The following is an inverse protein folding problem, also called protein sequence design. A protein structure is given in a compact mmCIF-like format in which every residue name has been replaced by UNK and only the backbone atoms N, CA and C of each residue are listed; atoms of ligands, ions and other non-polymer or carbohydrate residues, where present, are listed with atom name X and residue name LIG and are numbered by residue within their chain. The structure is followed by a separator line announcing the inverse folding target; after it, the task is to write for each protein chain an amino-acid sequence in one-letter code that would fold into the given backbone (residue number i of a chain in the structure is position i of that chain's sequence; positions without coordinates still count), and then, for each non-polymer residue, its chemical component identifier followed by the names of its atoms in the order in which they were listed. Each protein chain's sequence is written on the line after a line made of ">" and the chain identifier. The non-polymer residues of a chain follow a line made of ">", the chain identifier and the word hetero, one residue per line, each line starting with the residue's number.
data_IF_445937081359
#
_entry.id   IF_445937081359
#
_cell.length_a   1.000
_cell.length_b   1.000
_cell.length_c   1.000
_cell.angle_alpha   90.00
_cell.angle_beta   90.00
_cell.angle_gamma   90.00
#
_symmetry.space_group_name_H-M   'P 1'
#
loop_
_entity.id
_entity.type
_entity.pdbx_description
1 polymer ?
#
# COMPACT_ATOMS: atom_id res chain seq x y z
N UNK A 1 -7.20 27.36 13.08
CA UNK A 1 -6.22 26.76 11.67
C UNK A 1 -6.71 25.66 11.25
N UNK A 2 -7.32 25.86 9.66
CA UNK A 2 -8.36 24.55 9.18
C UNK A 2 -8.33 23.31 9.67
N UNK A 3 -9.56 23.10 9.77
CA UNK A 3 -9.50 21.41 9.87
C UNK A 3 -9.10 20.33 8.86
N UNK A 4 -8.33 19.92 9.06
CA UNK A 4 -8.22 18.32 8.07
C UNK A 4 -9.24 17.35 8.08
N UNK A 5 -10.21 17.59 6.63
CA UNK A 5 -10.99 16.75 6.69
C UNK A 5 -11.19 15.03 6.31
N UNK A 6 -11.18 14.71 7.51
CA UNK A 6 -11.09 13.16 7.97
C UNK A 6 -11.78 11.99 7.14
N UNK A 7 -12.19 12.64 6.12
CA UNK A 7 -13.11 11.69 5.24
C UNK A 7 -13.02 11.41 3.74
N UNK A 8 -11.38 11.30 3.50
CA UNK A 8 -11.06 10.62 2.28
C UNK A 8 -11.17 9.04 1.85
N UNK A 9 -12.24 7.95 1.59
CA UNK A 9 -11.87 6.76 1.67
C UNK A 9 -11.30 6.02 0.59
N UNK A 10 -10.63 5.46 0.76
CA UNK A 10 -10.32 4.56 -0.44
C UNK A 10 -10.40 4.52 -1.40
N UNK A 11 -11.95 4.98 -2.02
CA UNK A 11 -12.21 5.10 -3.19
C UNK A 11 -12.35 6.78 -4.10
N UNK A 12 -11.33 7.40 -3.15
CA UNK A 12 -11.71 9.06 -3.39
C UNK A 12 -9.93 8.80 -4.11
N UNK A 13 -8.98 7.69 -3.94
CA UNK A 13 -7.62 7.71 -4.16
C UNK A 13 -7.45 7.51 -5.84
N UNK A 14 -8.32 6.94 -6.52
CA UNK A 14 -8.50 6.63 -7.88
C UNK A 14 -8.97 7.68 -8.89
N UNK A 15 -9.68 8.46 -7.60
CA UNK A 15 -10.46 9.64 -8.66
C UNK A 15 -9.51 10.78 -8.33
N UNK A 16 -8.21 10.39 -7.93
CA UNK A 16 -7.68 11.75 -7.86
C UNK A 16 -6.54 12.09 -9.25
N UNK A 17 -7.12 12.73 -10.09
CA UNK A 17 -6.46 13.14 -11.55
C UNK A 17 -5.06 13.81 -10.93
N UNK A 18 -3.90 13.14 -11.52
CA UNK A 18 -2.74 13.91 -11.33
C UNK A 18 -2.39 13.77 -12.60
N UNK A 19 -1.35 14.96 -12.80
CA UNK A 19 -0.86 14.95 -14.66
C UNK A 19 0.12 13.89 -14.79
N UNK A 20 0.59 13.52 -15.71
CA UNK A 20 0.92 12.26 -16.18
C UNK A 20 2.30 12.19 -16.48
N UNK A 21 2.90 11.27 -15.54
CA UNK A 21 4.40 11.34 -15.97
C UNK A 21 4.92 10.35 -16.97
N UNK A 22 5.59 10.73 -18.05
CA UNK A 22 6.06 10.43 -19.39
C UNK A 22 7.03 9.23 -19.06
N UNK A 23 6.69 8.35 -19.73
CA UNK A 23 7.84 6.93 -19.59
C UNK A 23 9.72 8.15 -20.37
N UNK A 24 10.49 8.19 -19.45
CA UNK A 24 11.69 8.99 -20.61
C UNK A 24 13.02 8.02 -21.80
N UNK A 25 12.38 6.79 -21.36
CA UNK A 25 13.17 5.16 -22.00
C UNK A 25 12.18 4.50 -22.90
N UNK A 26 11.12 4.93 -23.64
CA UNK A 26 10.47 4.68 -24.14
C UNK A 26 10.99 3.88 -25.48
N UNK A 27 11.69 4.83 -26.03
CA UNK A 27 12.41 4.20 -27.45
C UNK A 27 13.93 2.91 -27.41
N UNK A 28 14.20 2.82 -26.02
CA UNK A 28 14.35 1.75 -25.67
C UNK A 28 13.97 0.57 -25.72
N UNK A 29 12.19 0.49 -25.63
CA UNK A 29 11.87 -0.93 -25.07
C UNK A 29 10.73 -0.99 -26.36
N UNK A 30 10.37 -2.49 -25.93
CA UNK A 30 9.17 -2.63 -26.97
C UNK A 30 7.45 -1.73 -26.92
N UNK A 31 6.42 -1.50 -27.13
CA UNK A 31 5.44 -0.99 -26.86
C UNK A 31 4.66 -1.58 -25.49
N UNK A 32 4.79 -2.57 -25.88
CA UNK A 32 3.99 -3.38 -24.39
C UNK A 32 4.86 -3.40 -23.10
N UNK A 33 6.24 -3.13 -23.38
CA UNK A 33 7.04 -2.93 -22.06
C UNK A 33 7.04 -1.47 -21.48
N UNK A 34 6.31 -0.92 -22.93
CA UNK A 34 6.60 1.07 -22.62
C UNK A 34 5.29 1.11 -21.48
N UNK A 35 3.96 0.48 -22.59
CA UNK A 35 2.57 0.77 -21.92
C UNK A 35 2.62 0.40 -20.37
N UNK A 36 3.23 -0.96 -20.11
CA UNK A 36 3.28 -1.63 -18.36
C UNK A 36 3.79 -0.60 -17.68
N UNK A 37 5.01 0.11 -18.05
CA UNK A 37 5.82 0.96 -17.21
C UNK A 37 5.51 2.59 -16.94
N UNK A 38 4.56 2.71 -18.36
CA UNK A 38 3.60 4.12 -18.44
C UNK A 38 2.31 3.91 -17.28
N UNK A 39 2.00 2.81 -16.93
CA UNK A 39 0.60 2.57 -16.07
C UNK A 39 1.33 1.97 -15.02
N UNK A 40 2.51 1.53 -14.77
CA UNK A 40 3.16 1.55 -13.08
C UNK A 40 3.23 2.67 -12.33
N UNK A 41 3.90 3.96 -13.71
CA UNK A 41 4.43 5.37 -13.20
C UNK A 41 3.15 5.89 -12.50
N UNK A 42 1.77 5.79 -13.60
CA UNK A 42 0.77 6.84 -13.28
C UNK A 42 -0.71 5.92 -12.32
N UNK A 43 0.35 5.04 -11.64
CA UNK A 43 -0.51 4.43 -11.12
C UNK A 43 -1.21 5.44 -9.52
N UNK A 44 -2.36 5.70 -8.86
CA UNK A 44 -2.73 6.58 -8.35
C UNK A 44 -2.30 6.02 -6.66
N UNK A 45 -2.63 4.87 -6.85
CA UNK A 45 -1.87 4.10 -5.39
C UNK A 45 -0.65 4.23 -5.07
N UNK A 46 0.10 3.88 -5.97
CA UNK A 46 1.56 4.51 -5.66
C UNK A 46 1.91 5.63 -5.12
N UNK A 47 1.06 6.69 -5.60
CA UNK A 47 2.15 7.69 -5.22
C UNK A 47 1.01 8.02 -3.82
N UNK A 48 -0.11 7.93 -3.92
CA UNK A 48 -1.02 7.79 -2.37
C UNK A 48 -0.37 6.90 -1.25
N UNK A 49 0.39 5.80 -1.87
CA UNK A 49 1.09 5.10 -0.77
C UNK A 49 2.32 6.00 -0.36
N UNK A 50 2.62 6.27 -1.06
CA UNK A 50 4.39 7.53 -0.42
C UNK A 50 3.29 8.74 0.13
N UNK A 51 2.34 9.11 -0.09
CA UNK A 51 2.27 10.32 0.54
C UNK A 51 1.55 10.00 2.05
N UNK A 52 0.79 8.83 2.12
CA UNK A 52 0.39 8.04 3.26
C UNK A 52 1.39 7.44 3.93
N UNK A 53 3.09 7.31 3.89
CA UNK A 53 3.79 6.64 4.58
C UNK A 53 3.61 5.20 4.26
N UNK A 54 3.06 4.38 3.20
CA UNK A 54 2.97 3.23 2.92
C UNK A 54 4.35 2.49 2.36
N UNK A 55 4.95 1.49 2.50
CA UNK A 55 5.83 0.68 2.12
C UNK A 55 5.38 0.41 0.62
N UNK A 56 4.12 0.24 0.38
CA UNK A 56 3.88 -0.17 -1.21
C UNK A 56 2.04 0.23 -1.19
N UNK A 57 1.72 -0.07 -2.64
CA UNK A 57 0.25 0.09 -2.59
C UNK A 57 -0.42 -1.10 -2.62
N UNK A 58 0.07 -1.66 -1.80
CA UNK A 58 -0.47 -3.48 -1.28
C UNK A 58 -1.43 -2.87 -0.18
N UNK A 59 -0.59 -2.06 0.49
CA UNK A 59 -1.75 -1.09 1.92
C UNK A 59 -3.01 -1.53 1.50
N UNK A 60 -3.39 -0.82 0.34
CA UNK A 60 -4.96 -0.25 -0.01
C UNK A 60 -5.55 -1.58 0.10
N UNK A 61 -4.85 -2.88 -0.49
CA UNK A 61 -5.75 -3.99 -0.74
C UNK A 61 -6.42 -4.56 0.49
N UNK A 62 -5.08 -4.51 1.68
CA UNK A 62 -6.17 -5.12 2.72
C UNK A 62 -6.51 -4.15 3.36
N UNK A 63 -6.67 -2.79 3.26
CA UNK A 63 -6.95 -1.43 4.04
C UNK A 63 -8.83 -2.58 3.37
N UNK A 64 -9.46 -2.33 2.24
CA UNK A 64 -10.29 -2.79 1.21
C UNK A 64 -10.82 -3.92 2.01
N UNK A 65 -9.93 -4.80 1.95
CA UNK A 65 -10.63 -6.05 2.31
C UNK A 65 -11.43 -5.90 3.65
N UNK A 66 -10.25 -5.37 4.59
CA UNK A 66 -10.53 -5.50 6.10
C UNK A 66 -11.93 -4.12 6.17
N UNK A 67 -12.42 -2.85 5.11
CA UNK A 67 -13.45 -2.55 5.27
C UNK A 67 -14.61 -3.57 4.91
N UNK A 68 -14.23 -4.43 3.84
CA UNK A 68 -15.47 -5.33 3.62
C UNK A 68 -15.51 -6.54 4.78
N UNK A 69 -14.57 -6.93 5.11
CA UNK A 69 -14.89 -8.48 5.58
C UNK A 69 -14.54 -7.90 7.16
N UNK A 70 -14.23 -7.08 7.84
CA UNK A 70 -13.88 -6.98 8.80
C UNK A 70 -13.33 -7.56 9.73
N UNK A 71 -11.96 -8.36 9.27
CA UNK A 71 -11.39 -9.10 9.69
C UNK A 71 -10.02 -9.14 10.87
N UNK A 72 -9.50 -8.14 10.17
CA UNK A 72 -8.11 -7.48 11.16
C UNK A 72 -8.68 -6.74 12.86
N UNK A 73 -9.44 -7.71 13.49
CA UNK A 73 -9.82 -7.47 15.07
C UNK A 73 -8.55 -6.76 15.90
N UNK A 74 -8.73 -6.35 16.36
CA UNK A 74 -7.92 -5.81 17.47
C UNK A 74 -7.47 -6.95 18.38
N UNK A 75 -6.04 -7.23 19.03
CA UNK A 75 -5.68 -7.97 19.46
C UNK A 75 -5.75 -9.78 19.26
N UNK A 76 -5.84 -9.64 17.39
CA UNK A 76 -5.39 -10.76 16.58
C UNK A 76 -3.96 -11.24 16.85
N UNK A 77 -3.90 -12.35 15.94
CA UNK A 77 -2.95 -13.04 15.84
C UNK A 77 -2.74 -13.47 14.45
N UNK A 78 -1.78 -12.82 13.96
CA UNK A 78 -1.44 -12.94 12.46
C UNK A 78 -0.02 -13.36 11.63
N UNK A 79 0.05 -13.86 10.74
CA UNK A 79 1.26 -14.18 9.99
C UNK A 79 1.05 -13.83 8.59
N UNK A 80 1.96 -12.69 8.31
CA UNK A 80 1.97 -12.44 7.01
C UNK A 80 3.10 -12.97 5.80
N UNK A 81 2.60 -13.69 5.05
CA UNK A 81 3.28 -14.61 4.19
C UNK A 81 3.96 -13.97 2.81
N UNK A 82 5.64 -13.92 2.81
CA UNK A 82 5.45 -12.70 1.44
C UNK A 82 5.73 -11.71 1.74
N UNK A 83 5.84 -11.18 2.49
CA UNK A 83 5.11 -9.86 3.64
C UNK A 83 6.27 -9.01 2.68
N UNK A 84 7.26 -9.22 2.19
CA UNK A 84 8.15 -8.15 1.39
C UNK A 84 7.42 -7.03 0.38
N UNK A 85 7.77 -5.74 0.20
CA UNK A 85 8.55 -5.26 1.47
C UNK A 85 7.89 -4.42 2.66
N UNK A 86 6.81 -5.05 2.93
CA UNK A 86 5.98 -5.02 4.17
C UNK A 86 4.57 -4.10 4.14
N UNK A 87 4.38 -3.91 2.95
CA UNK A 87 2.50 -2.88 2.74
C UNK A 87 1.64 -3.35 4.02
N UNK A 88 1.56 -4.76 3.79
CA UNK A 88 0.08 -5.19 4.50
C UNK A 88 0.76 -5.41 6.19
N UNK A 89 1.90 -6.03 6.52
CA UNK A 89 2.49 -6.01 8.02
C UNK A 89 2.04 -4.75 7.88
N UNK A 90 2.38 -3.90 7.79
CA UNK A 90 2.27 -2.21 8.56
C UNK A 90 0.74 -1.51 8.62
N UNK A 91 -0.32 -2.20 7.59
CA UNK A 91 -1.75 -1.90 8.20
C UNK A 91 -2.26 -2.72 9.09
N UNK A 92 -2.08 -4.08 9.16
CA UNK A 92 -2.22 -5.21 10.44
C UNK A 92 -1.85 -4.78 11.35
N UNK A 93 -0.29 -4.44 11.65
CA UNK A 93 0.08 -3.83 12.72
C UNK A 93 -0.85 -3.30 13.49
N UNK A 94 -1.12 -1.86 12.82
CA UNK A 94 -1.62 -0.78 13.41
C UNK A 94 -3.19 -1.68 13.59
N UNK A 95 -3.75 -2.36 12.70
CA UNK A 95 -5.38 -2.54 12.75
C UNK A 95 -5.38 -3.42 14.18
N UNK A 96 -4.37 -4.41 14.04
CA UNK A 96 -4.43 -5.17 15.28
C UNK A 96 -4.09 -4.59 17.12
N UNK A 97 -3.06 -3.20 16.69
CA UNK A 97 -2.76 -2.77 18.07
C UNK A 97 -1.64 -3.97 19.06
N UNK A 98 -1.46 -3.03 20.08
CA UNK A 98 -0.63 -3.70 20.78
C UNK A 98 -0.77 -4.62 21.71
N UNK A 99 -2.31 -5.27 21.50
CA UNK A 99 -2.32 -6.45 22.07
C UNK A 99 -2.30 -7.81 21.11
N UNK A 100 -2.23 -7.32 19.81
CA UNK A 100 -2.06 -8.07 18.78
C UNK A 100 -0.40 -8.72 18.52
N UNK A 101 -0.65 -9.52 18.07
CA UNK A 101 0.74 -10.38 17.62
C UNK A 101 0.89 -10.75 16.12
N UNK A 102 1.77 -10.03 15.27
CA UNK A 102 2.33 -10.16 13.64
C UNK A 102 3.21 -10.63 13.78
N UNK A 103 3.22 -12.05 12.93
CA UNK A 103 5.01 -12.48 12.15
C UNK A 103 4.89 -12.57 10.85
N UNK A 104 5.60 -11.41 10.13
CA UNK A 104 5.75 -11.08 8.87
C UNK A 104 7.08 -12.21 8.57
N UNK A 105 6.87 -12.44 7.16
CA UNK A 105 8.13 -14.00 7.15
C UNK A 105 8.42 -13.64 5.19
N UNK A 106 9.23 -13.55 5.15
CA UNK A 106 9.62 -13.12 3.17
C UNK A 106 10.83 -14.04 3.06
N UNK A 107 11.57 -14.34 1.90
CA UNK A 107 12.57 -14.81 1.39
C UNK A 107 13.48 -13.49 0.76
N UNK A 108 13.22 -12.73 1.12
CA UNK A 108 13.39 -11.12 0.19
C UNK A 108 13.92 -10.01 1.67
N UNK A 109 15.00 -9.77 2.07
CA UNK A 109 15.24 -8.51 3.30
C UNK A 109 13.77 -7.74 3.27
N UNK A 110 13.77 -7.42 4.19
CA UNK A 110 13.24 -6.01 4.25
C UNK A 110 13.54 -4.85 5.26
N UNK A 111 13.28 -3.59 5.65
CA UNK A 111 13.42 -3.47 6.92
C UNK A 111 12.53 -3.06 8.05
N UNK A 112 12.66 -3.50 9.42
CA UNK A 112 12.35 -3.31 10.29
C UNK A 112 10.65 -2.61 10.39
N UNK A 113 9.42 -3.05 10.41
CA UNK A 113 8.45 -2.62 11.14
C UNK A 113 8.17 -2.73 12.46
N UNK A 114 7.90 -1.20 13.02
CA UNK A 114 7.35 -1.28 14.09
C UNK A 114 6.69 -2.07 14.59
N UNK A 115 6.64 -2.91 16.06
CA UNK A 115 5.79 -4.16 16.23
C UNK A 115 5.69 -5.40 15.60
N UNK A 116 6.51 -5.57 14.87
CA UNK A 116 6.33 -6.30 13.96
C UNK A 116 7.86 -7.39 13.99
#
# INVERSE_FOLDING_TARGET
>A
MKGISKNRGIGGIASKRREAVRVKTAKKRTNSSADWLKRQLNDPYVSAAKEMGYRSRAAFKILQLDEQFHFLKGGAKVIDLGAAPGGWSQVVAKKIGAKGKLVALDIQAMDPIEGV
#
